data_IF_607991645974
#
_entry.id   IF_607991645974
#
_cell.length_a   1.000
_cell.length_b   1.000
_cell.length_c   1.000
_cell.angle_alpha   90.00
_cell.angle_beta   90.00
_cell.angle_gamma   90.00
#
_symmetry.space_group_name_H-M   'P 1'
#
loop_
_entity.id
_entity.type
_entity.pdbx_description
1 polymer ?
#
# COMPACT_ATOMS: atom_id res chain seq x y z
N UNK A 1 -7.45 -7.09 23.94
CA UNK A 1 -7.16 -6.92 22.26
C UNK A 1 -8.51 -8.10 22.13
N UNK A 2 -9.59 -7.18 21.64
CA UNK A 2 -10.97 -7.78 20.89
C UNK A 2 -10.89 -8.90 20.12
N UNK A 3 -10.41 -10.31 20.42
CA UNK A 3 -10.14 -11.63 19.20
C UNK A 3 -11.78 -11.96 19.47
N UNK A 4 -12.71 -11.36 18.73
CA UNK A 4 -14.13 -12.49 18.44
C UNK A 4 -13.81 -12.75 16.94
N UNK A 5 -14.87 -13.78 17.01
CA UNK A 5 -15.04 -14.44 15.35
C UNK A 5 -15.90 -13.23 14.47
N UNK A 6 -16.40 -12.22 14.87
CA UNK A 6 -17.28 -11.11 14.10
C UNK A 6 -16.08 -10.28 13.87
N UNK A 7 -15.03 -10.26 14.54
CA UNK A 7 -13.76 -8.98 14.17
C UNK A 7 -12.66 -10.16 12.80
N UNK A 8 -13.24 -10.69 13.52
CA UNK A 8 -11.63 -11.88 12.05
C UNK A 8 -13.14 -11.47 11.19
N UNK A 9 -14.15 -11.92 10.74
CA UNK A 9 -14.78 -11.76 9.65
C UNK A 9 -14.85 -10.44 9.24
N UNK A 10 -14.99 -9.52 10.03
CA UNK A 10 -15.11 -7.93 9.41
C UNK A 10 -13.55 -7.84 8.70
N UNK A 11 -12.13 -8.67 9.39
CA UNK A 11 -11.35 -8.64 9.07
C UNK A 11 -10.91 -8.96 7.59
N UNK A 12 -11.53 -9.96 7.54
CA UNK A 12 -11.66 -10.95 6.39
C UNK A 12 -11.96 -10.07 4.99
N UNK A 13 -13.52 -9.68 4.87
CA UNK A 13 -14.13 -9.01 4.59
C UNK A 13 -13.39 -7.63 3.94
N UNK A 14 -13.25 -6.90 5.13
CA UNK A 14 -12.08 -5.64 4.65
C UNK A 14 -10.76 -6.29 3.72
N UNK A 15 -10.04 -7.24 3.79
CA UNK A 15 -9.00 -8.05 3.31
C UNK A 15 -9.27 -8.06 1.93
N UNK A 16 -10.40 -9.29 1.92
CA UNK A 16 -10.72 -9.20 0.31
C UNK A 16 -11.25 -8.18 -0.33
N UNK A 17 -12.00 -7.30 0.23
CA UNK A 17 -12.53 -6.15 -0.64
C UNK A 17 -11.30 -5.24 -1.28
N UNK A 18 -10.34 -4.85 -0.44
CA UNK A 18 -9.19 -4.28 -0.60
C UNK A 18 -8.47 -5.00 -1.51
N UNK A 19 -8.49 -6.22 -1.61
CA UNK A 19 -7.84 -6.43 -2.84
C UNK A 19 -8.71 -6.78 -4.00
N UNK A 20 -9.91 -6.66 -4.37
CA UNK A 20 -10.68 -6.78 -5.21
C UNK A 20 -10.46 -5.64 -5.53
N UNK A 21 -10.19 -4.42 -5.05
CA UNK A 21 -10.03 -3.04 -6.35
C UNK A 21 -8.82 -2.88 -6.19
N UNK A 22 -8.95 -3.03 -8.10
CA UNK A 22 -8.08 -2.60 -8.88
C UNK A 22 -6.88 -1.72 -8.18
N UNK A 23 -5.84 -1.81 -8.66
CA UNK A 23 -4.84 -0.53 -8.51
C UNK A 23 -5.63 0.90 -8.93
N UNK A 24 -5.63 1.58 -8.63
CA UNK A 24 -6.09 2.78 -9.09
C UNK A 24 -4.92 3.57 -9.41
N UNK A 25 -5.80 5.06 -9.98
CA UNK A 25 -4.56 5.55 -10.48
C UNK A 25 -3.60 6.59 -10.05
N UNK A 26 -4.10 6.50 -8.60
CA UNK A 26 -3.01 7.63 -7.39
C UNK A 26 -2.42 6.88 -6.63
N UNK A 27 -0.82 6.94 -6.64
CA UNK A 27 0.47 5.80 -5.82
C UNK A 27 0.14 6.36 -4.13
N UNK A 28 0.20 7.88 -3.81
CA UNK A 28 0.08 7.71 -2.82
C UNK A 28 0.12 6.90 -1.67
N UNK A 29 0.28 7.61 -0.15
CA UNK A 29 0.45 6.23 0.75
C UNK A 29 -0.87 6.80 1.52
N UNK A 30 -1.69 8.20 1.42
CA UNK A 30 -2.97 8.48 2.30
C UNK A 30 -4.10 7.59 1.87
N UNK A 31 -4.28 7.84 0.42
CA UNK A 31 -5.03 6.93 -0.09
C UNK A 31 -5.00 6.28 -1.52
N UNK A 32 -4.17 6.25 -1.84
CA UNK A 32 -3.17 5.50 -3.48
C UNK A 32 -3.35 4.28 -3.16
N UNK A 33 -2.42 3.23 -4.02
CA UNK A 33 -2.08 2.45 -4.04
C UNK A 33 -1.16 1.99 -2.77
N UNK A 34 0.15 2.89 -2.45
CA UNK A 34 0.88 1.78 -1.91
C UNK A 34 0.30 2.10 0.03
N UNK A 35 -0.77 2.93 0.08
CA UNK A 35 -1.69 3.16 1.22
C UNK A 35 -2.37 1.40 1.26
N UNK A 36 -2.90 0.95 0.39
CA UNK A 36 -3.35 0.02 0.20
C UNK A 36 -2.69 -1.29 0.61
N UNK A 37 -1.38 -1.28 -0.56
CA UNK A 37 -0.64 -2.18 -0.13
C UNK A 37 -0.09 -2.35 1.45
N UNK A 38 0.56 -1.25 2.12
CA UNK A 38 0.57 -1.36 3.19
C UNK A 38 -0.33 -2.26 4.48
N UNK A 39 -1.90 -1.70 4.06
CA UNK A 39 -3.07 -2.25 4.60
C UNK A 39 -3.13 -4.14 4.56
N UNK A 40 -2.82 -3.87 3.24
CA UNK A 40 -2.94 -5.71 2.69
C UNK A 40 -1.64 -6.67 3.05
N UNK A 41 -0.27 -5.71 2.96
CA UNK A 41 1.14 -6.04 3.76
C UNK A 41 0.63 -6.50 5.33
N UNK A 42 0.49 -5.88 6.04
CA UNK A 42 0.44 -5.79 7.44
C UNK A 42 -1.05 -7.44 7.78
N UNK A 43 -2.21 -7.62 7.29
CA UNK A 43 -2.85 -8.42 7.10
C UNK A 43 -2.28 -9.87 6.66
N UNK A 44 -1.23 -9.80 5.64
CA UNK A 44 -0.66 -10.66 5.11
C UNK A 44 0.40 -10.85 6.51
N UNK A 45 1.19 -10.44 6.90
CA UNK A 45 2.23 -10.83 8.20
C UNK A 45 1.00 -11.34 9.65
N UNK A 46 0.31 -10.32 10.14
CA UNK A 46 -0.56 -11.05 10.78
C UNK A 46 -1.60 -12.06 11.07
N UNK A 47 -1.94 -12.28 9.56
CA UNK A 47 -3.02 -13.24 9.21
C UNK A 47 -2.41 -14.93 8.72
N UNK A 48 -1.00 -14.59 8.38
CA UNK A 48 -0.09 -15.26 7.96
C UNK A 48 -0.42 -16.07 6.52
N UNK A 49 -1.18 -15.10 5.31
CA UNK A 49 -1.17 -15.51 4.81
C UNK A 49 -0.31 -15.27 3.36
N UNK A 50 -0.07 -16.13 2.55
CA UNK A 50 1.56 -16.04 2.31
C UNK A 50 1.01 -15.71 0.74
N UNK A 51 -0.18 -16.13 0.12
CA UNK A 51 -0.93 -15.89 -1.38
C UNK A 51 -1.16 -14.11 -1.32
N UNK A 52 -1.86 -13.55 -0.12
CA UNK A 52 -1.79 -12.11 0.27
C UNK A 52 0.00 -11.40 -0.15
N UNK A 53 0.69 -11.62 0.42
CA UNK A 53 1.86 -11.65 0.39
C UNK A 53 2.55 -11.83 -1.26
N UNK A 54 2.36 -12.76 -1.66
CA UNK A 54 2.61 -12.56 -3.56
C UNK A 54 1.75 -11.87 -4.03
N UNK A 55 0.79 -10.99 -3.30
CA UNK A 55 -0.18 -10.43 -4.57
C UNK A 55 0.38 -9.27 -4.01
N UNK A 56 1.06 -8.54 -2.81
CA UNK A 56 1.48 -7.30 -2.56
C UNK A 56 2.59 -7.24 -3.16
N UNK A 57 3.22 -8.31 -3.74
CA UNK A 57 4.96 -8.31 -4.62
C UNK A 57 4.52 -8.14 -5.56
N UNK A 58 3.46 -8.66 -6.72
CA UNK A 58 2.97 -8.27 -7.69
C UNK A 58 2.81 -6.83 -7.98
N UNK A 59 1.63 -6.54 -7.38
CA UNK A 59 0.99 -5.27 -7.38
C UNK A 59 1.88 -4.17 -7.05
N UNK A 60 2.85 -4.10 -6.12
CA UNK A 60 4.22 -3.39 -5.91
C UNK A 60 4.54 -2.72 -7.06
N UNK A 61 5.21 -4.06 -8.03
CA UNK A 61 6.47 -4.70 -9.12
C UNK A 61 5.08 -3.85 -10.18
N UNK A 62 3.71 -3.86 -10.23
CA UNK A 62 2.99 -3.54 -11.36
C UNK A 62 3.16 -1.57 -10.98
N UNK A 63 3.13 -1.43 -9.63
CA UNK A 63 3.06 0.07 -9.76
C UNK A 63 4.07 0.50 -10.28
N UNK A 64 5.41 0.20 -9.53
CA UNK A 64 6.72 0.49 -10.03
C UNK A 64 6.70 0.39 -11.54
N UNK A 65 6.40 -0.57 -12.25
CA UNK A 65 6.59 -0.43 -13.85
C UNK A 65 5.82 0.60 -14.55
N UNK A 66 4.71 0.56 -14.02
CA UNK A 66 3.92 1.89 -14.20
C UNK A 66 4.70 3.36 -14.23
N UNK A 67 4.90 3.77 -12.84
CA UNK A 67 5.82 5.19 -12.63
C UNK A 67 6.82 5.01 -13.47
N UNK A 68 7.64 4.40 -13.98
CA UNK A 68 8.80 4.17 -14.91
C UNK A 68 8.91 4.41 -15.98
N UNK A 69 7.66 3.85 -16.81
CA UNK A 69 6.77 4.00 -17.82
C UNK A 69 6.02 5.54 -18.24
N UNK A 70 5.81 6.07 -17.14
CA UNK A 70 4.82 7.40 -17.28
C UNK A 70 6.26 8.17 -17.04
N UNK A 71 7.26 7.44 -16.12
CA UNK A 71 8.76 8.59 -15.61
C UNK A 71 8.52 9.81 -13.88
N UNK A 72 7.08 9.55 -13.39
CA UNK A 72 6.82 9.49 -12.09
C UNK A 72 5.93 8.65 -11.57
N UNK A 73 5.37 8.99 -10.24
CA UNK A 73 4.72 8.29 -9.70
C UNK A 73 3.48 9.45 -10.19
N UNK A 74 2.17 8.81 -9.97
CA UNK A 74 1.00 9.78 -9.76
C UNK A 74 0.62 9.85 -8.24
N UNK A 75 0.67 11.17 -7.95
CA UNK A 75 0.28 11.92 -6.75
C UNK A 75 -1.18 12.37 -6.37
N UNK A 76 -1.83 12.71 -7.37
CA UNK A 76 -2.84 13.30 -7.44
C UNK A 76 -3.51 12.99 -8.98
N UNK A 77 -5.25 12.84 -8.53
CA UNK A 77 -5.66 12.22 -10.28
C UNK A 77 -5.94 13.64 -10.71
N UNK A 78 -6.01 13.64 -11.80
CA UNK A 78 -6.55 15.13 -12.74
C UNK A 78 -5.34 16.29 -12.65
N UNK A 79 -3.96 15.85 -11.98
CA UNK A 79 -3.10 17.02 -12.25
C UNK A 79 -1.78 15.94 -13.52
N UNK A 80 -0.91 17.26 -13.72
CA UNK A 80 -0.05 16.67 -14.60
C UNK A 80 0.59 16.01 -13.67
N UNK A 81 1.63 14.83 -14.49
CA UNK A 81 2.42 13.70 -13.61
C UNK A 81 3.51 14.36 -13.08
N UNK A 82 4.30 15.37 -13.58
CA UNK A 82 5.11 16.19 -12.88
C UNK A 82 5.18 16.59 -12.21
N UNK A 83 3.96 17.32 -11.09
CA UNK A 83 3.76 17.67 -9.82
C UNK A 83 4.44 17.34 -8.83
N UNK A 84 5.29 18.33 -8.50
CA UNK A 84 6.28 17.81 -7.10
C UNK A 84 5.78 17.82 -6.01
N UNK A 85 5.59 16.80 -5.04
CA UNK A 85 5.13 17.18 -3.57
C UNK A 85 6.11 16.49 -2.96
N UNK A 86 6.94 16.97 -2.12
CA UNK A 86 7.84 15.98 -1.19
C UNK A 86 6.89 15.44 0.52
N UNK A 87 5.59 16.24 0.02
CA UNK A 87 5.22 15.48 1.33
C UNK A 87 5.04 14.44 1.84
N UNK A 88 5.07 13.96 3.34
CA UNK A 88 4.94 12.19 3.44
C UNK A 88 3.55 11.36 2.97
N UNK A 89 2.79 11.93 3.43
CA UNK A 89 0.82 11.12 3.04
C UNK A 89 0.92 11.27 1.65
N UNK A 90 0.85 11.89 1.30
CA UNK A 90 0.49 12.78 -0.48
C UNK A 90 1.73 12.69 -1.40
N UNK A 91 2.47 12.86 -0.53
CA UNK A 91 3.70 13.14 -1.43
C UNK A 91 4.85 12.14 -1.74
N UNK A 92 6.19 12.30 -2.74
CA UNK A 92 7.14 11.32 -3.07
C UNK A 92 7.95 10.57 -1.38
N UNK A 93 7.68 11.70 -0.48
CA UNK A 93 8.98 10.96 0.46
C UNK A 93 7.95 9.68 1.15
N UNK A 94 6.74 9.53 1.27
CA UNK A 94 6.12 8.47 1.99
C UNK A 94 5.96 7.40 1.16
N UNK A 95 5.97 7.70 -0.61
CA UNK A 95 6.15 6.43 -1.80
C UNK A 95 7.43 5.90 -1.58
N UNK A 96 8.48 6.71 -1.32
CA UNK A 96 9.62 6.31 -1.03
C UNK A 96 10.22 5.44 0.39
N UNK A 97 9.72 6.11 1.85
CA UNK A 97 9.23 5.09 3.07
C UNK A 97 8.84 3.40 2.29
N UNK A 98 7.56 3.99 1.97
CA UNK A 98 6.30 2.65 1.75
C UNK A 98 7.49 1.93 0.73
N UNK A 99 7.83 2.11 -0.62
CA UNK A 99 8.49 0.89 -0.94
C UNK A 99 9.72 0.11 -0.39
N UNK A 100 10.61 1.25 0.90
CA UNK A 100 11.77 0.15 1.79
C UNK A 100 11.13 -0.11 2.57
N UNK A 101 10.36 0.20 3.31
CA UNK A 101 9.46 -0.82 4.16
C UNK A 101 8.84 -1.87 3.48
N UNK A 102 8.19 -1.99 2.14
CA UNK A 102 7.90 -3.28 1.61
C UNK A 102 8.89 -3.85 1.45
N UNK A 103 10.15 -3.67 0.92
CA UNK A 103 11.47 -4.18 0.65
C UNK A 103 11.86 -4.58 2.30
N UNK A 104 11.91 -3.83 3.20
CA UNK A 104 12.71 -4.23 4.55
C UNK A 104 11.53 -4.21 5.39
N UNK A 105 10.54 -5.19 5.46
CA UNK A 105 9.44 -5.26 6.73
C UNK A 105 10.02 -5.14 7.83
N UNK A 106 10.96 -6.12 8.27
CA UNK A 106 11.38 -6.00 9.66
C UNK A 106 12.41 -4.69 10.66
N UNK A 107 12.71 -3.54 9.36
CA UNK A 107 13.67 -2.35 9.62
C UNK A 107 13.13 -1.47 10.05
N UNK A 108 11.77 -1.36 9.11
CA UNK A 108 10.94 0.00 8.53
C UNK A 108 9.74 -0.27 9.66
N UNK A 109 9.17 0.55 10.71
CA UNK A 109 7.44 0.25 11.24
C UNK A 109 6.72 1.36 10.37
N UNK A 110 5.82 0.22 10.54
CA UNK A 110 4.26 0.83 9.76
C UNK A 110 3.89 2.08 10.17
N UNK A 111 3.90 3.13 9.34
CA UNK A 111 3.28 4.43 9.89
C UNK A 111 1.54 4.36 10.03
N UNK A 112 1.06 3.48 8.93
CA UNK A 112 -0.18 3.54 9.14
C UNK A 112 -0.95 3.03 10.27
N UNK A 113 -0.03 2.04 11.20
CA UNK A 113 -0.54 1.46 12.61
C UNK A 113 0.09 1.94 13.96
N UNK A 114 1.03 3.54 13.50
CA UNK A 114 1.41 3.79 14.60
C UNK A 114 2.56 2.76 15.78
N UNK A 115 3.16 1.93 15.11
CA UNK A 115 3.96 1.10 15.34
C UNK A 115 5.61 1.62 15.87
#
# INVERSE_FOLDING_TARGET
ILDTEAIRQEIAIATETTQRFALGDIDNLCWGNLGRLETLSIAAEKLELPELSEFVRKATTQIINQAISRGSFLLFSGLEPLVYNPGFFHGTSGIGYQLLRIAHPSLLPSVLLWE
#
